data_IF_673021388813
#
_entry.id   IF_673021388813
#
_cell.length_a   1.000
_cell.length_b   1.000
_cell.length_c   1.000
_cell.angle_alpha   90.00
_cell.angle_beta   90.00
_cell.angle_gamma   90.00
#
_symmetry.space_group_name_H-M   'P 1'
#
loop_
_entity.id
_entity.type
_entity.pdbx_description
1 polymer ?
#
# COMPACT_ATOMS: atom_id res chain seq x y z
N UNK A 1 -13.09 -35.20 -71.04
CA UNK A 1 -13.66 -33.65 -70.56
C UNK A 1 -14.38 -33.68 -68.81
N UNK A 2 -13.94 -32.70 -68.33
CA UNK A 2 -14.61 -32.35 -66.97
C UNK A 2 -14.17 -32.99 -65.50
N UNK A 3 -13.13 -32.22 -64.78
CA UNK A 3 -12.38 -31.95 -63.63
C UNK A 3 -14.11 -31.85 -62.59
N UNK A 4 -14.06 -32.63 -61.49
CA UNK A 4 -14.56 -32.35 -60.42
C UNK A 4 -13.90 -32.49 -59.30
N UNK A 5 -12.92 -31.40 -58.87
CA UNK A 5 -12.40 -31.23 -57.56
C UNK A 5 -13.19 -31.44 -56.37
N UNK A 6 -13.46 -32.34 -54.88
CA UNK A 6 -13.97 -31.30 -54.19
C UNK A 6 -13.02 -31.76 -52.78
N UNK A 7 -12.40 -30.50 -52.71
CA UNK A 7 -11.94 -29.65 -51.04
C UNK A 7 -12.62 -29.92 -50.27
N UNK A 8 -12.04 -30.62 -48.99
CA UNK A 8 -13.09 -30.63 -47.94
C UNK A 8 -12.52 -29.83 -46.99
N UNK A 9 -12.72 -28.33 -47.45
CA UNK A 9 -12.89 -27.23 -46.08
C UNK A 9 -12.35 -27.32 -44.84
N UNK A 10 -11.27 -27.62 -44.29
CA UNK A 10 -11.65 -27.69 -42.61
C UNK A 10 -11.57 -26.73 -42.18
N UNK A 11 -12.83 -26.10 -41.89
CA UNK A 11 -13.09 -24.97 -40.71
C UNK A 11 -12.45 -25.07 -39.50
N UNK A 12 -11.44 -25.03 -39.59
CA UNK A 12 -10.78 -24.22 -38.12
C UNK A 12 -11.24 -23.19 -37.62
N UNK A 13 -12.48 -23.68 -36.31
CA UNK A 13 -12.60 -21.93 -35.71
C UNK A 13 -11.44 -21.86 -34.76
N UNK A 14 -10.85 -21.13 -34.83
CA UNK A 14 -9.89 -20.78 -34.49
C UNK A 14 -10.97 -19.44 -33.52
N UNK A 15 -11.37 -19.93 -32.69
CA UNK A 15 -11.87 -18.75 -31.59
C UNK A 15 -11.16 -18.30 -31.06
N UNK A 16 -10.74 -16.48 -31.76
CA UNK A 16 -10.10 -15.85 -30.70
C UNK A 16 -10.78 -15.38 -29.64
N UNK A 17 -10.63 -15.58 -28.71
CA UNK A 17 -11.09 -14.68 -27.29
C UNK A 17 -10.31 -13.46 -27.53
N UNK A 18 -10.72 -12.51 -27.84
CA UNK A 18 -10.37 -11.04 -27.68
C UNK A 18 -11.18 -10.92 -26.97
N UNK A 19 -10.91 -11.24 -25.27
CA UNK A 19 -11.10 -10.14 -23.68
C UNK A 19 -10.93 -9.26 -24.28
N UNK A 20 -11.73 -7.97 -24.62
CA UNK A 20 -11.43 -6.62 -24.36
C UNK A 20 -10.77 -6.28 -23.37
N UNK A 21 -9.79 -5.76 -23.42
CA UNK A 21 -8.84 -4.98 -22.08
C UNK A 21 -9.41 -3.57 -21.99
N UNK A 22 -10.91 -3.55 -21.16
CA UNK A 22 -11.42 -2.88 -20.74
C UNK A 22 -10.80 -2.59 -19.83
N UNK A 23 -10.16 -1.33 -19.15
CA UNK A 23 -9.56 -0.63 -18.47
C UNK A 23 -9.91 -1.40 -17.08
N UNK A 24 -9.48 -2.60 -16.51
CA UNK A 24 -9.37 -2.75 -14.94
C UNK A 24 -9.21 -1.74 -14.14
N UNK A 25 -10.90 -1.44 -13.54
CA UNK A 25 -10.54 -0.39 -12.62
C UNK A 25 -10.94 -1.37 -11.58
N UNK A 26 -9.92 -1.54 -10.69
CA UNK A 26 -10.30 -2.62 -9.00
C UNK A 26 -11.39 -1.56 -8.22
N UNK A 27 -12.11 -2.24 -7.19
CA UNK A 27 -13.23 -1.72 -6.68
C UNK A 27 -12.91 -1.54 -5.23
N UNK A 28 -13.49 -0.73 -4.27
CA UNK A 28 -13.39 -0.47 -2.80
C UNK A 28 -12.73 -1.74 -2.42
N UNK A 29 -13.18 -3.01 -2.33
CA UNK A 29 -12.54 -4.31 -1.24
C UNK A 29 -11.38 -4.49 -2.15
N UNK A 30 -11.19 -4.24 -3.44
CA UNK A 30 -10.18 -4.97 -4.23
C UNK A 30 -8.88 -3.77 -3.58
N UNK A 31 -9.23 -2.68 -3.70
CA UNK A 31 -8.32 -1.74 -3.26
C UNK A 31 -7.94 -1.75 -1.94
N UNK A 32 -8.97 -1.86 -0.62
CA UNK A 32 -8.49 -1.73 0.51
C UNK A 32 -7.97 -3.20 1.10
N UNK A 33 -7.80 -4.55 0.13
CA UNK A 33 -7.54 -5.03 0.24
C UNK A 33 -5.84 -5.29 0.02
N UNK A 34 -5.17 -4.14 -0.60
CA UNK A 34 -4.08 -4.03 -0.59
C UNK A 34 -3.46 -3.62 0.44
N UNK A 35 -4.14 -2.95 1.47
CA UNK A 35 -3.53 -1.93 2.25
C UNK A 35 -3.98 -2.28 3.63
N UNK A 36 -5.19 -3.24 3.95
CA UNK A 36 -5.69 -4.02 5.36
C UNK A 36 -4.64 -5.28 5.84
N UNK A 37 -4.55 -5.14 7.12
CA UNK A 37 -3.93 -6.00 7.60
C UNK A 37 -2.28 -6.29 7.27
N UNK A 38 -1.86 -5.49 6.73
CA UNK A 38 -0.34 -4.64 6.08
C UNK A 38 0.70 -4.05 6.61
N UNK A 39 2.12 -4.65 7.02
CA UNK A 39 3.11 -3.74 7.06
C UNK A 39 3.94 -3.47 5.97
N UNK A 40 4.08 -2.32 6.05
CA UNK A 40 4.37 -1.37 5.03
C UNK A 40 5.75 -0.26 4.77
N UNK A 41 6.62 -0.72 4.01
CA UNK A 41 7.98 0.45 4.36
C UNK A 41 8.27 1.23 2.85
N UNK A 42 8.01 2.29 3.57
CA UNK A 42 8.01 3.59 2.28
C UNK A 42 9.24 4.22 2.69
N UNK A 43 9.68 4.58 0.90
CA UNK A 43 10.50 5.31 1.17
C UNK A 43 11.21 6.44 0.20
N UNK A 44 11.16 7.80 0.84
CA UNK A 44 11.34 8.49 -0.53
C UNK A 44 12.93 9.58 0.49
N UNK A 45 13.24 10.35 -0.66
CA UNK A 45 14.53 11.56 -0.32
C UNK A 45 14.19 12.03 1.02
N UNK A 46 12.82 12.88 1.11
CA UNK A 46 12.28 14.32 2.10
C UNK A 46 12.12 13.30 3.86
N UNK A 47 11.72 12.43 3.61
CA UNK A 47 11.32 11.65 4.84
C UNK A 47 12.28 10.52 5.29
N UNK A 48 12.64 9.95 4.57
CA UNK A 48 13.47 8.89 4.61
C UNK A 48 12.56 7.06 4.13
N UNK A 49 12.90 6.07 5.30
CA UNK A 49 12.22 4.92 5.39
C UNK A 49 11.36 4.93 6.50
N UNK A 50 9.83 4.87 6.00
CA UNK A 50 8.53 5.25 6.89
C UNK A 50 8.27 3.41 7.00
N UNK A 51 7.69 2.94 8.24
CA UNK A 51 7.27 2.20 8.32
C UNK A 51 5.49 1.84 9.16
N UNK A 52 4.76 1.79 8.41
CA UNK A 52 3.20 1.62 8.73
C UNK A 52 2.63 0.71 9.05
N UNK A 53 1.98 0.17 10.02
CA UNK A 53 0.67 -1.41 10.12
C UNK A 53 -0.11 -0.57 10.21
N UNK A 54 -1.57 -1.26 9.17
CA UNK A 54 -2.32 -0.46 8.85
C UNK A 54 -3.15 -1.72 8.91
N UNK A 55 -4.15 -1.51 10.09
CA UNK A 55 -4.50 -2.34 11.22
C UNK A 55 -6.37 -2.98 10.18
N UNK A 56 -6.78 -3.79 10.83
CA UNK A 56 -7.79 -4.42 9.90
C UNK A 56 -9.04 -3.20 10.62
N UNK A 57 -8.72 -2.85 11.99
CA UNK A 57 -9.43 -1.87 12.96
C UNK A 57 -9.97 -0.25 12.28
N UNK A 58 -8.80 -0.34 11.66
CA UNK A 58 -9.11 1.35 11.10
C UNK A 58 -8.00 2.36 11.89
N UNK A 59 -6.78 1.31 12.30
CA UNK A 59 -5.98 1.74 13.07
C UNK A 59 -4.53 2.01 12.60
N UNK A 60 -3.77 2.72 12.42
CA UNK A 60 -2.41 2.85 12.01
C UNK A 60 -1.64 2.77 13.04
N UNK A 61 -0.60 2.08 12.40
CA UNK A 61 1.19 2.51 13.55
C UNK A 61 2.35 3.20 12.67
N UNK A 62 3.12 4.14 12.95
CA UNK A 62 4.24 4.42 12.19
C UNK A 62 4.98 4.56 12.93
N UNK A 63 6.06 3.96 12.64
CA UNK A 63 7.14 4.27 12.87
C UNK A 63 8.19 4.90 11.80
N UNK A 64 8.27 5.79 12.51
CA UNK A 64 8.64 7.12 11.59
C UNK A 64 10.46 7.31 11.84
N UNK A 65 11.23 8.03 11.38
CA UNK A 65 12.98 8.13 11.02
C UNK A 65 12.87 8.78 12.90
N UNK A 66 13.70 8.68 13.57
CA UNK A 66 13.93 9.10 14.96
C UNK A 66 13.07 9.23 16.17
N UNK A 67 11.80 8.61 15.85
CA UNK A 67 11.10 8.38 16.54
C UNK A 67 11.18 7.42 17.66
N UNK A 68 11.50 7.71 18.82
CA UNK A 68 11.39 6.80 20.28
C UNK A 68 10.51 6.04 20.45
N UNK A 69 9.02 6.63 20.27
CA UNK A 69 7.76 6.03 20.17
C UNK A 69 6.72 5.86 18.94
N UNK A 70 5.87 4.53 19.12
CA UNK A 70 5.11 4.47 17.77
C UNK A 70 3.90 5.40 17.81
N UNK A 71 3.86 6.06 16.37
CA UNK A 71 2.70 7.33 16.34
C UNK A 71 1.39 6.88 15.51
N UNK A 72 0.69 6.57 16.73
CA UNK A 72 -0.68 5.72 17.01
C UNK A 72 -2.13 6.65 15.65
N UNK A 73 -2.13 6.11 14.84
CA UNK A 73 -2.96 6.85 13.93
C UNK A 73 -4.52 6.08 13.84
N UNK A 74 -5.12 6.53 12.60
CA UNK A 74 -6.47 6.06 12.32
C UNK A 74 -6.19 5.99 10.91
N UNK A 75 -6.76 5.05 9.67
CA UNK A 75 -6.84 5.08 8.58
C UNK A 75 -8.03 4.86 7.95
N UNK A 76 -8.19 5.16 6.46
CA UNK A 76 -9.32 5.13 6.19
C UNK A 76 -8.72 5.46 4.11
N UNK A 77 -9.88 4.53 3.70
CA UNK A 77 -10.02 4.33 2.25
C UNK A 77 -11.23 5.13 2.17
N UNK A 78 -10.91 6.00 0.97
CA UNK A 78 -12.17 6.72 0.19
C UNK A 78 -12.55 7.10 -1.09
N UNK A 79 -13.39 6.82 -2.03
CA UNK A 79 -13.85 7.67 -3.03
C UNK A 79 -13.12 8.93 -3.13
N UNK A 80 -12.27 9.56 -3.86
CA UNK A 80 -11.56 10.49 -4.87
C UNK A 80 -12.71 11.16 -5.77
N UNK A 81 -12.68 12.39 -5.64
CA UNK A 81 -13.36 12.79 -6.73
C UNK A 81 -13.90 12.40 -8.59
N UNK A 82 -12.91 11.54 -8.91
CA UNK A 82 -12.58 10.71 -9.44
C UNK A 82 -12.90 9.36 -8.95
N UNK A 83 -13.86 8.31 -10.03
CA UNK A 83 -14.34 7.54 -9.26
C UNK A 83 -13.92 6.09 -9.56
N UNK A 84 -12.73 6.48 -10.19
CA UNK A 84 -11.90 5.39 -10.09
C UNK A 84 -10.49 5.15 -9.84
N UNK A 85 -10.41 6.32 -8.89
CA UNK A 85 -9.73 6.51 -7.86
C UNK A 85 -9.67 6.31 -6.52
N UNK A 86 -9.15 5.96 -5.71
CA UNK A 86 -9.44 6.18 -4.09
C UNK A 86 -8.36 6.46 -3.23
N UNK A 87 -8.86 7.32 -2.36
CA UNK A 87 -7.76 7.88 -1.63
C UNK A 87 -7.34 7.52 -0.17
N UNK A 88 -6.04 6.98 -0.23
CA UNK A 88 -5.88 6.07 1.15
C UNK A 88 -5.69 7.53 1.95
N UNK A 89 -5.93 7.38 2.91
CA UNK A 89 -6.11 8.51 3.94
C UNK A 89 -5.32 8.17 5.56
N UNK A 90 -4.98 8.89 6.36
CA UNK A 90 -4.10 8.83 7.44
C UNK A 90 -4.43 9.88 7.84
N UNK A 91 -4.86 9.52 9.99
CA UNK A 91 -4.99 10.68 10.60
C UNK A 91 -4.45 10.51 11.89
N UNK A 92 -3.27 11.31 11.75
CA UNK A 92 -2.23 10.90 13.66
C UNK A 92 -3.30 12.21 14.37
N UNK A 93 -2.33 12.17 15.72
CA UNK A 93 -2.61 13.06 16.56
C UNK A 93 -2.43 14.29 16.59
N UNK A 94 -3.47 15.48 17.22
CA UNK A 94 -3.27 16.80 16.86
C UNK A 94 -2.02 17.09 17.98
N UNK A 95 -1.22 16.62 18.93
CA UNK A 95 -0.28 16.71 19.61
C UNK A 95 1.49 16.25 18.14
N UNK A 96 1.30 15.53 17.94
CA UNK A 96 2.20 14.97 16.42
C UNK A 96 2.53 16.58 15.95
N UNK A 97 3.91 16.60 15.08
CA UNK A 97 4.32 17.27 14.40
C UNK A 97 5.56 16.82 12.85
N UNK A 98 5.01 16.65 11.70
CA UNK A 98 5.50 16.49 10.93
C UNK A 98 7.00 17.19 10.64
N UNK A 99 8.08 17.28 10.74
CA UNK A 99 9.09 18.27 10.55
C UNK A 99 9.38 18.26 9.40
N UNK A 100 9.49 17.34 8.43
CA UNK A 100 9.48 16.98 6.85
C UNK A 100 8.43 17.93 6.06
N UNK A 101 7.32 18.09 6.31
CA UNK A 101 6.39 18.87 5.86
C UNK A 101 5.60 19.83 6.40
N UNK A 102 6.10 20.32 7.77
CA UNK A 102 5.72 21.64 8.35
C UNK A 102 4.49 21.49 9.31
N UNK A 103 3.79 20.06 9.08
CA UNK A 103 2.13 20.23 9.83
C UNK A 103 1.78 19.79 10.92
N UNK A 104 1.06 19.94 11.51
CA UNK A 104 0.40 19.53 13.05
C UNK A 104 -0.41 18.73 11.99
N UNK A 105 -0.39 17.44 13.28
CA UNK A 105 -1.80 16.36 13.03
C UNK A 105 -3.28 16.84 13.62
N UNK A 106 -4.13 16.04 13.33
CA UNK A 106 -5.52 16.40 14.01
C UNK A 106 -5.93 16.44 12.52
N UNK A 107 -5.92 16.46 11.58
CA UNK A 107 -6.80 16.51 10.37
C UNK A 107 -6.55 14.89 9.82
N UNK A 108 -7.13 14.57 8.52
CA UNK A 108 -7.09 13.61 8.09
C UNK A 108 -6.15 14.14 6.34
N UNK A 109 -4.93 13.57 6.55
CA UNK A 109 -4.23 13.70 5.63
C UNK A 109 -4.59 12.57 4.05
N UNK A 110 -4.66 12.40 3.43
CA UNK A 110 -5.07 11.71 2.07
C UNK A 110 -4.29 11.80 0.80
N UNK A 111 -3.95 10.85 -0.07
CA UNK A 111 -3.11 10.85 -0.98
C UNK A 111 -4.16 9.63 -1.84
N UNK A 112 -3.86 9.50 -3.56
CA UNK A 112 -4.23 8.44 -4.04
C UNK A 112 -3.81 7.01 -3.84
N UNK A 113 -4.73 6.55 -3.61
CA UNK A 113 -3.81 5.09 -3.01
C UNK A 113 -3.07 4.23 -4.02
N UNK A 114 -3.11 4.76 -5.38
CA UNK A 114 -1.95 4.29 -6.25
C UNK A 114 -0.78 4.73 -6.20
N UNK A 115 -0.80 6.23 -5.98
CA UNK A 115 0.40 7.06 -5.44
C UNK A 115 1.13 6.26 -4.22
N UNK A 116 0.62 6.47 -3.13
CA UNK A 116 1.19 5.45 -1.73
C UNK A 116 1.58 3.97 -2.27
N UNK A 117 1.44 3.61 -3.33
CA UNK A 117 1.90 1.73 -3.62
C UNK A 117 2.92 2.18 -4.44
N UNK A 118 3.26 3.30 -5.14
CA UNK A 118 4.51 3.53 -6.10
C UNK A 118 5.77 3.95 -4.77
N UNK A 119 5.91 4.45 -3.86
CA UNK A 119 6.63 4.41 -2.61
C UNK A 119 6.65 3.36 -1.84
N UNK A 120 6.02 2.24 -1.32
CA UNK A 120 6.20 1.17 -0.82
C UNK A 120 7.49 0.61 -1.86
N UNK A 121 8.23 0.22 -0.66
CA UNK A 121 9.48 -0.62 -0.98
C UNK A 121 9.32 -2.12 -0.58
N UNK A 122 8.52 -2.26 0.13
CA UNK A 122 8.93 -3.77 1.00
C UNK A 122 7.43 -3.78 1.73
N UNK A 123 6.86 -5.28 1.86
CA UNK A 123 5.46 -5.48 3.00
C UNK A 123 5.28 -6.87 3.05
N UNK A 124 4.71 -7.00 4.51
CA UNK A 124 4.23 -7.77 5.07
C UNK A 124 2.82 -8.43 4.87
N UNK A 125 2.45 -9.34 5.08
CA UNK A 125 1.28 -9.69 6.00
C UNK A 125 1.17 -9.20 7.44
N UNK A 126 0.36 -8.69 8.03
CA UNK A 126 -0.21 -8.42 9.69
C UNK A 126 0.91 -7.47 10.54
N UNK A 127 1.12 -8.15 11.41
CA UNK A 127 1.68 -6.96 12.63
C UNK A 127 3.27 -6.92 12.82
N UNK A 128 4.00 -7.22 11.27
CA UNK A 128 5.03 -8.44 11.51
C UNK A 128 6.29 -8.27 12.31
N UNK A 129 6.29 -6.21 12.54
CA UNK A 129 6.86 -5.55 13.91
C UNK A 129 6.52 -5.72 15.37
N UNK A 130 5.06 -6.01 15.31
CA UNK A 130 4.49 -6.07 16.46
C UNK A 130 4.16 -5.02 17.13
N UNK A 131 4.24 -3.22 15.83
CA UNK A 131 4.10 -2.11 16.11
C UNK A 131 2.84 -1.47 16.85
N UNK A 132 1.78 -2.34 16.95
CA UNK A 132 0.44 -2.39 17.62
C UNK A 132 0.47 -2.74 18.89
N UNK A 133 1.34 -3.74 19.65
CA UNK A 133 1.83 -3.95 20.60
C UNK A 133 2.78 -3.34 21.77
N UNK A 134 3.35 -2.15 20.88
CA UNK A 134 4.76 -1.53 21.38
C UNK A 134 4.19 -0.44 21.95
N UNK A 135 4.76 -0.29 23.52
CA UNK A 135 4.49 0.50 24.31
C UNK A 135 5.67 2.24 23.82
N UNK A 136 7.30 1.56 22.97
CA UNK A 136 8.09 2.68 22.65
C UNK A 136 8.49 1.79 20.82
N UNK A 137 9.03 2.28 20.23
CA UNK A 137 9.52 1.84 19.01
C UNK A 137 10.40 0.84 19.51
N UNK A 138 10.57 -0.25 18.67
CA UNK A 138 11.20 -1.52 18.95
C UNK A 138 12.76 -0.91 18.75
N UNK A 139 13.36 -0.34 18.11
CA UNK A 139 14.32 0.62 17.66
C UNK A 139 13.99 1.59 16.97
N UNK A 140 14.86 2.77 17.07
CA UNK A 140 15.42 4.27 16.35
C UNK A 140 15.62 4.00 15.23
N UNK A 141 14.47 4.40 13.98
CA UNK A 141 14.42 3.88 12.52
C UNK A 141 15.59 4.67 12.44
N UNK A 142 16.28 4.57 11.62
CA UNK A 142 17.22 5.91 10.37
C UNK A 142 16.23 6.12 8.98
N UNK A 143 16.69 7.43 8.82
CA UNK A 143 16.16 7.99 7.58
C UNK A 143 16.92 7.14 5.87
N UNK A 144 18.03 5.81 6.33
CA UNK A 144 18.12 4.98 5.17
C UNK A 144 17.47 4.37 4.49
N UNK A 145 17.26 3.55 3.26
CA UNK A 145 16.61 2.82 2.90
C UNK A 145 16.44 1.47 3.60
N UNK A 146 15.82 0.84 4.10
CA UNK A 146 15.70 -0.30 4.96
C UNK A 146 14.59 -1.36 4.38
N UNK A 147 14.57 -2.75 4.28
CA UNK A 147 13.41 -3.84 3.97
C UNK A 147 13.15 -4.26 5.37
N UNK A 148 12.39 -4.94 5.40
CA UNK A 148 11.39 -5.66 6.65
C UNK A 148 12.18 -6.77 7.23
N UNK A 149 13.00 -7.26 6.18
CA UNK A 149 13.86 -8.41 6.73
C UNK A 149 14.65 -7.50 7.21
N UNK A 150 15.58 -6.75 7.31
CA UNK A 150 16.72 -5.65 7.87
C UNK A 150 16.00 -5.41 9.58
N UNK A 151 14.39 -5.15 9.42
CA UNK A 151 14.52 -4.40 10.22
C UNK A 151 13.62 -5.43 11.58
N UNK A 152 13.63 -6.54 11.00
CA UNK A 152 13.13 -7.91 11.89
C UNK A 152 14.02 -8.01 12.50
N UNK A 153 15.42 -8.12 12.18
CA UNK A 153 16.64 -8.41 12.51
C UNK A 153 16.90 -7.36 14.19
N UNK A 154 16.65 -6.49 13.72
CA UNK A 154 16.85 -5.30 14.99
C UNK A 154 15.65 -5.21 16.26
N UNK A 155 14.76 -6.62 15.80
CA UNK A 155 13.49 -6.64 17.05
C UNK A 155 14.24 -7.21 18.17
N UNK A 156 14.05 -6.27 19.87
CA UNK A 156 14.38 -7.27 20.58
C UNK A 156 14.22 -8.34 21.01
N UNK A 157 15.02 -9.16 21.45
CA UNK A 157 14.54 -11.09 21.88
C UNK A 157 14.04 -10.96 22.97
#
# INVERSE_FOLDING_TARGET
>A
MRIKARIIALFLLLITSSAALGDYVIGYDETKSLFVNQTMVTYDRHHGTQVEYIAKNGKSYLLYPGNETIVKGSWKLEKSENPNVFNLCFKYPANTFNPATGESGGNWECQAAGFYLTVVTDHADGDVLKLSKASAAPFVLAKRKASLASLIRKLPK
#
